data_IF_180162876986
#
_entry.id   IF_180162876986
#
_cell.length_a   1.000
_cell.length_b   1.000
_cell.length_c   1.000
_cell.angle_alpha   90.00
_cell.angle_beta   90.00
_cell.angle_gamma   90.00
#
_symmetry.space_group_name_H-M   'P 1'
#
loop_
_entity.id
_entity.type
_entity.pdbx_description
1 polymer ?
#
# COMPACT_ATOMS: atom_id res chain seq x y z
N UNK A 1 -22.81 1.55 -1.65
CA UNK A 1 -22.40 2.57 -0.67
C UNK A 1 -20.90 2.51 -1.00
N UNK A 2 -20.28 3.55 -1.43
CA UNK A 2 -18.82 3.14 -1.93
C UNK A 2 -17.52 3.33 -0.40
N UNK A 3 -16.93 2.09 -0.23
CA UNK A 3 -16.65 2.21 0.83
C UNK A 3 -14.97 2.37 0.73
N UNK A 4 -14.61 3.36 0.80
CA UNK A 4 -13.51 4.15 0.74
C UNK A 4 -12.09 3.08 2.16
N UNK A 5 -11.13 3.42 1.50
CA UNK A 5 -9.70 3.10 2.41
C UNK A 5 -9.79 3.83 3.28
N UNK A 6 -8.89 3.92 4.54
CA UNK A 6 -8.71 4.56 5.07
C UNK A 6 -7.34 4.57 6.17
N UNK A 7 -6.82 5.93 6.63
CA UNK A 7 -5.92 5.71 7.30
C UNK A 7 -5.67 6.08 8.75
N UNK A 8 -5.53 5.35 9.35
CA UNK A 8 -5.54 5.67 11.19
C UNK A 8 -4.64 5.91 11.62
N UNK A 9 -4.25 6.87 12.39
CA UNK A 9 -3.02 7.70 12.47
C UNK A 9 -2.46 6.90 14.33
N UNK A 10 -1.66 6.09 13.87
CA UNK A 10 -1.20 5.60 15.22
C UNK A 10 0.42 6.00 16.00
N UNK A 11 0.51 7.24 15.72
CA UNK A 11 1.74 7.77 16.88
C UNK A 11 1.95 9.20 16.08
N UNK A 12 2.28 10.15 17.36
CA UNK A 12 2.08 11.42 17.19
C UNK A 12 1.25 12.49 17.71
N UNK A 13 1.02 14.08 17.18
CA UNK A 13 0.05 14.54 17.83
C UNK A 13 -1.85 13.77 17.51
N UNK A 14 -1.75 13.45 16.26
CA UNK A 14 -2.65 12.97 15.82
C UNK A 14 -3.13 11.41 16.30
N UNK A 15 -2.42 11.22 16.92
CA UNK A 15 -3.12 9.58 16.88
C UNK A 15 -4.08 8.95 17.49
N UNK A 16 -5.24 8.21 17.20
CA UNK A 16 -6.22 7.94 16.76
C UNK A 16 -7.23 8.25 15.82
N UNK A 17 -6.64 9.46 15.13
CA UNK A 17 -7.32 10.25 14.20
C UNK A 17 -7.37 9.44 12.74
N UNK A 18 -8.80 9.10 12.46
CA UNK A 18 -9.15 8.21 11.05
C UNK A 18 -9.71 9.62 9.98
N UNK A 19 -8.70 9.09 8.70
CA UNK A 19 -9.12 10.20 7.37
C UNK A 19 -9.31 9.07 6.44
N UNK A 20 -10.50 9.12 5.96
CA UNK A 20 -11.39 8.64 4.81
C UNK A 20 -10.50 9.16 3.36
N UNK A 21 -9.83 8.34 2.22
CA UNK A 21 -9.34 8.36 1.05
C UNK A 21 -10.43 8.78 0.59
N UNK A 22 -11.28 9.31 0.04
CA UNK A 22 -12.64 9.54 -0.66
C UNK A 22 -12.08 10.41 -2.29
N UNK A 23 -10.79 10.67 -2.22
CA UNK A 23 -10.37 11.64 -3.60
C UNK A 23 -9.88 10.53 -4.61
N UNK A 24 -9.39 10.77 -5.49
CA UNK A 24 -8.55 9.94 -6.59
C UNK A 24 -7.06 10.49 -6.18
N UNK A 25 -7.02 11.47 -5.46
CA UNK A 25 -5.50 11.45 -4.98
C UNK A 25 -5.69 12.76 -3.73
N UNK A 26 -5.30 12.46 -2.86
CA UNK A 26 -4.93 12.55 -1.16
C UNK A 26 -3.08 13.20 -1.22
N UNK A 27 -3.26 14.58 -0.83
CA UNK A 27 -2.24 14.49 -0.65
C UNK A 27 -1.51 14.71 0.40
N UNK A 28 -0.43 14.58 1.32
CA UNK A 28 0.49 14.20 2.49
C UNK A 28 1.55 15.12 2.65
N UNK A 29 1.15 15.76 4.18
CA UNK A 29 2.53 16.87 4.13
C UNK A 29 2.21 17.61 5.47
N UNK A 30 2.91 18.63 5.88
CA UNK A 30 2.49 19.43 6.99
C UNK A 30 2.32 21.05 6.71
N UNK A 31 1.93 21.21 5.02
CA UNK A 31 1.09 21.76 4.53
C UNK A 31 -0.38 22.04 5.12
N UNK A 32 -1.03 22.85 5.58
CA UNK A 32 -2.17 23.65 5.65
C UNK A 32 -3.51 23.05 4.58
N UNK A 33 -3.16 23.24 3.33
CA UNK A 33 -3.15 22.52 2.42
C UNK A 33 -3.38 21.04 1.56
N UNK A 34 -2.94 20.30 2.57
CA UNK A 34 -2.81 18.59 2.57
C UNK A 34 -4.34 18.31 2.93
N UNK A 35 -4.79 17.11 2.26
CA UNK A 35 -5.64 16.61 2.74
C UNK A 35 -5.61 15.62 3.87
N UNK A 36 -4.52 15.11 4.11
CA UNK A 36 -4.25 14.48 5.27
C UNK A 36 -2.76 15.57 5.80
N UNK A 37 -3.22 16.23 6.88
CA UNK A 37 -2.08 17.88 7.50
C UNK A 37 -1.55 15.88 8.61
N UNK A 38 0.10 16.48 8.34
CA UNK A 38 1.28 15.95 9.41
C UNK A 38 1.39 16.87 10.41
N UNK A 39 0.43 17.09 11.51
CA UNK A 39 1.60 17.47 12.68
C UNK A 39 2.87 17.29 13.38
N UNK A 40 4.10 17.03 11.79
CA UNK A 40 5.43 16.56 12.25
C UNK A 40 6.04 17.39 11.94
N UNK A 41 6.84 18.39 12.78
CA UNK A 41 8.10 19.08 12.13
C UNK A 41 9.93 18.65 11.05
N UNK A 42 9.05 17.31 11.34
CA UNK A 42 10.03 16.66 10.09
C UNK A 42 9.59 15.98 9.07
N UNK A 43 8.07 16.59 9.09
CA UNK A 43 7.81 16.10 7.72
C UNK A 43 7.84 17.35 6.68
N UNK A 44 7.70 16.86 5.46
CA UNK A 44 7.76 18.23 4.63
C UNK A 44 6.64 18.83 4.18
N UNK A 45 6.45 19.82 3.57
CA UNK A 45 5.07 20.42 3.22
C UNK A 45 4.34 19.54 2.37
N UNK A 46 4.58 19.11 1.23
CA UNK A 46 4.81 18.55 0.46
C UNK A 46 5.58 16.91 0.49
N UNK A 47 5.12 16.04 1.22
CA UNK A 47 5.49 14.48 1.73
C UNK A 47 4.95 13.71 0.95
N UNK A 48 3.85 12.99 0.57
CA UNK A 48 3.87 12.01 -0.10
C UNK A 48 2.15 12.72 -0.98
N UNK A 49 1.63 11.69 -1.58
CA UNK A 49 0.58 11.28 -2.24
C UNK A 49 -0.08 10.05 -1.98
N UNK A 50 -1.33 10.02 -1.59
CA UNK A 50 -1.92 8.59 -1.50
C UNK A 50 -2.99 8.43 -2.90
N UNK A 51 -2.83 7.79 -4.22
CA UNK A 51 -3.40 7.64 -5.38
C UNK A 51 -4.24 6.77 -5.28
N UNK A 52 -5.44 6.68 -5.38
CA UNK A 52 -6.56 5.66 -5.92
C UNK A 52 -6.40 5.28 -6.92
N UNK A 53 -5.56 3.67 -7.51
CA UNK A 53 -6.01 3.20 -9.04
C UNK A 53 -6.31 2.17 -9.15
N UNK A 54 -7.39 2.67 -9.75
CA UNK A 54 -8.29 1.22 -9.96
C UNK A 54 -9.32 1.17 -8.57
N UNK A 55 -9.77 -0.10 -8.26
CA UNK A 55 -9.69 -0.49 -6.57
C UNK A 55 -8.80 -0.87 -5.61
N UNK A 56 -7.15 -0.57 -5.93
CA UNK A 56 -6.72 -0.34 -4.75
C UNK A 56 -6.22 1.48 -4.31
N UNK A 57 -4.93 1.98 -3.47
CA UNK A 57 -4.08 2.71 -3.22
C UNK A 57 -2.88 2.10 -3.11
N UNK A 58 -2.16 3.51 -3.75
CA UNK A 58 -0.36 3.59 -3.66
C UNK A 58 -0.44 4.48 -2.91
N UNK A 59 0.75 4.81 -2.28
CA UNK A 59 1.51 6.18 -2.00
C UNK A 59 2.70 6.37 -2.69
N UNK A 60 2.83 7.45 -2.98
CA UNK A 60 3.52 7.80 -3.82
C UNK A 60 4.80 9.21 -2.80
N UNK A 61 6.31 8.86 -2.60
CA UNK A 61 7.05 9.75 -1.82
C UNK A 61 6.99 11.10 -2.72
N UNK A 62 7.14 12.47 -2.49
CA UNK A 62 7.36 13.36 -3.58
C UNK A 62 8.97 13.91 -3.05
N UNK A 63 9.57 12.99 -3.07
CA UNK A 63 11.14 13.56 -2.89
C UNK A 63 11.09 14.04 -1.50
N UNK A 64 10.57 13.30 -0.52
CA UNK A 64 10.35 13.96 1.26
C UNK A 64 11.66 13.94 1.76
N UNK A 65 12.74 14.94 2.90
CA UNK A 65 13.59 15.01 2.85
C UNK A 65 13.48 13.79 4.29
N UNK A 66 12.64 13.26 4.62
CA UNK A 66 12.76 12.52 5.83
C UNK A 66 12.24 11.16 5.02
N UNK A 67 11.81 10.79 4.02
CA UNK A 67 10.77 9.82 3.19
C UNK A 67 9.95 9.38 3.68
N UNK A 68 9.40 8.65 2.73
CA UNK A 68 8.24 7.32 3.15
C UNK A 68 8.79 5.76 3.24
N UNK A 69 8.26 5.71 4.95
CA UNK A 69 8.53 3.68 4.64
C UNK A 69 7.44 3.11 5.18
N UNK A 70 7.02 2.14 4.41
CA UNK A 70 5.68 0.84 3.85
C UNK A 70 6.23 -0.37 4.71
N UNK A 71 5.61 -0.96 5.75
CA UNK A 71 6.31 -1.90 6.01
C UNK A 71 7.23 -2.31 6.65
N UNK A 72 7.58 -1.11 7.14
CA UNK A 72 9.72 -0.93 7.74
C UNK A 72 10.10 -1.31 6.48
N UNK A 73 10.03 -1.07 5.31
CA UNK A 73 10.87 -0.58 4.44
C UNK A 73 10.63 0.37 3.54
N UNK A 74 12.24 1.71 3.18
CA UNK A 74 11.70 2.69 2.92
C UNK A 74 11.84 2.56 1.11
N UNK A 75 10.59 3.46 0.96
CA UNK A 75 11.06 4.29 -0.59
C UNK A 75 11.94 4.67 -0.74
N UNK A 76 12.33 4.27 -2.15
CA UNK A 76 13.52 5.29 -3.05
C UNK A 76 12.72 6.83 -3.13
N UNK A 77 13.53 7.65 -2.92
CA UNK A 77 13.38 9.40 -3.27
C UNK A 77 12.33 9.35 -4.79
N UNK A 78 11.00 9.59 -4.51
CA UNK A 78 10.19 9.37 -5.76
C UNK A 78 9.27 8.50 -6.07
N UNK A 79 9.38 7.28 -5.27
CA UNK A 79 9.00 5.64 -5.81
C UNK A 79 7.77 5.63 -5.16
N UNK A 80 7.51 4.89 -5.50
CA UNK A 80 5.45 4.21 -5.55
C UNK A 80 5.55 3.32 -4.88
N UNK A 81 4.71 2.45 -3.82
CA UNK A 81 4.27 1.29 -3.49
C UNK A 81 2.78 1.16 -3.36
N UNK A 82 2.31 0.05 -3.32
CA UNK A 82 0.96 0.04 -2.85
C UNK A 82 0.54 -0.44 -1.58
N UNK A 83 -0.67 0.14 -1.03
CA UNK A 83 -0.96 -0.07 0.07
C UNK A 83 -2.42 -1.30 0.10
N UNK A 84 -1.67 -2.44 0.97
CA UNK A 84 -2.38 -3.39 1.37
C UNK A 84 -3.17 -3.19 2.71
N UNK A 85 -4.58 -3.59 2.94
CA UNK A 85 -5.32 -3.90 4.22
C UNK A 85 -4.18 -4.26 5.74
N UNK A 86 -3.92 -3.25 6.48
CA UNK A 86 -3.13 -3.78 7.41
C UNK A 86 -1.84 -3.07 7.64
N UNK A 87 -1.43 -2.37 6.35
CA UNK A 87 -0.11 -2.13 6.18
C UNK A 87 0.11 -0.90 7.38
N UNK A 88 1.69 -1.10 7.60
CA UNK A 88 2.08 0.39 8.55
C UNK A 88 2.19 1.54 7.24
N UNK A 89 2.18 3.02 7.27
CA UNK A 89 3.11 3.89 6.25
C UNK A 89 3.35 4.89 6.99
N UNK A 90 4.76 5.13 7.53
CA UNK A 90 5.21 6.16 8.18
C UNK A 90 5.51 6.97 7.20
N UNK A 91 5.49 8.60 7.39
CA UNK A 91 5.72 9.74 7.17
C UNK A 91 6.60 10.59 7.90
N UNK A 92 7.97 10.44 7.86
CA UNK A 92 8.72 11.09 8.73
C UNK A 92 8.76 10.13 10.25
N UNK A 93 8.26 11.30 11.11
CA UNK A 93 8.10 9.90 12.08
C UNK A 93 7.01 10.00 13.19
N UNK A 94 5.91 9.89 11.81
CA UNK A 94 4.35 9.78 12.27
C UNK A 94 4.17 8.95 11.57
N UNK A 95 3.16 7.71 12.10
CA UNK A 95 2.93 6.46 11.75
C UNK A 95 1.42 6.12 11.41
N UNK A 96 1.03 5.37 10.61
CA UNK A 96 -0.66 5.13 10.09
C UNK A 96 -0.64 3.69 9.62
N UNK A 97 -1.71 3.16 10.11
CA UNK A 97 -2.43 1.99 9.56
C UNK A 97 -3.06 1.86 8.54
N UNK A 98 -3.14 1.59 7.37
CA UNK A 98 -4.09 1.81 6.53
C UNK A 98 -5.19 0.31 6.29
N UNK A 99 -6.41 1.19 5.86
CA UNK A 99 -7.77 0.03 6.19
C UNK A 99 -7.96 -0.35 5.02
N UNK A 100 -8.68 -0.73 4.16
CA UNK A 100 -9.54 -1.44 3.08
C UNK A 100 -10.63 -1.66 3.49
N UNK A 101 -11.94 -1.13 3.49
CA UNK A 101 -12.98 -1.77 3.59
C UNK A 101 -13.44 -3.17 2.38
N UNK A 102 -12.69 -2.81 1.14
CA UNK A 102 -12.87 -4.14 0.04
C UNK A 102 -12.13 -5.34 1.13
N UNK A 103 -11.26 -5.10 1.82
CA UNK A 103 -10.20 -6.52 2.37
C UNK A 103 -10.87 -7.05 2.98
N UNK A 104 -11.83 -6.46 3.78
CA UNK A 104 -13.38 -6.97 4.57
C UNK A 104 -13.60 -8.07 3.73
N UNK A 105 -13.96 -7.88 2.45
CA UNK A 105 -14.89 -9.17 1.78
C UNK A 105 -14.08 -10.62 1.96
N UNK A 106 -13.57 -10.77 2.96
CA UNK A 106 -13.12 -12.34 3.13
C UNK A 106 -13.00 -12.43 4.66
N UNK A 107 -14.02 -12.31 5.55
CA UNK A 107 -14.94 -13.55 6.13
C UNK A 107 -15.84 -13.24 6.70
N UNK A 108 -17.17 -14.29 6.96
CA UNK A 108 -17.80 -15.21 5.88
C UNK A 108 -18.57 -14.34 5.79
N UNK A 109 -19.46 -14.11 4.50
CA UNK A 109 -20.96 -13.22 4.36
C UNK A 109 -20.86 -15.34 3.17
N UNK A 110 -21.68 -15.82 3.73
CA UNK A 110 -22.70 -17.45 3.21
C UNK A 110 -23.00 -17.03 1.59
N UNK A 111 -22.17 -16.88 0.34
CA UNK A 111 -22.58 -17.13 -0.84
C UNK A 111 -22.11 -15.57 -1.95
N UNK A 112 -20.86 -15.74 -1.96
CA UNK A 112 -21.12 -15.28 -3.99
C UNK A 112 -19.57 -15.12 -4.39
N UNK A 113 -19.18 -16.05 -5.46
CA UNK A 113 -18.24 -15.48 -6.47
C UNK A 113 -17.35 -15.30 -6.67
N UNK A 114 -16.33 -16.63 -6.33
CA UNK A 114 -15.27 -16.74 -7.42
C UNK A 114 -15.06 -15.65 -8.14
N UNK A 115 -14.12 -14.69 -7.75
CA UNK A 115 -13.36 -14.24 -8.97
C UNK A 115 -12.34 -15.00 -9.67
N UNK A 116 -12.34 -15.86 -10.84
CA UNK A 116 -11.13 -16.80 -11.28
C UNK A 116 -9.70 -15.36 -11.26
N UNK A 117 -8.72 -16.47 -10.60
CA UNK A 117 -8.12 -15.32 -10.57
C UNK A 117 -6.61 -15.75 -9.50
N UNK A 118 -5.24 -14.92 -10.05
CA UNK A 118 -4.25 -14.68 -9.00
C UNK A 118 -4.58 -13.90 -8.12
N UNK A 119 -4.07 -14.36 -6.26
CA UNK A 119 -4.27 -13.31 -5.53
C UNK A 119 -2.86 -13.76 -4.95
N UNK A 120 -2.34 -13.03 -4.23
CA UNK A 120 -1.31 -12.78 -3.26
C UNK A 120 -1.43 -12.03 -1.78
N UNK A 121 -1.27 -13.20 -1.00
CA UNK A 121 -1.08 -12.84 0.67
C UNK A 121 0.36 -11.84 1.00
N UNK A 122 0.67 -10.96 1.27
CA UNK A 122 2.15 -10.95 1.51
C UNK A 122 2.46 -10.78 2.87
N UNK A 123 0.97 -11.03 3.69
CA UNK A 123 1.48 -11.45 5.28
C UNK A 123 2.17 -12.65 5.31
N UNK A 124 1.48 -13.22 4.51
CA UNK A 124 1.70 -15.35 4.85
C UNK A 124 2.48 -15.63 3.78
N UNK A 125 2.80 -14.62 3.08
CA UNK A 125 3.81 -15.06 1.74
C UNK A 125 2.79 -15.89 0.72
N UNK A 126 1.48 -16.56 0.92
CA UNK A 126 0.72 -16.94 0.48
C UNK A 126 0.06 -16.61 -0.84
N UNK A 127 0.28 -17.53 -2.09
CA UNK A 127 -0.45 -17.29 -3.16
C UNK A 127 -1.74 -18.14 -3.20
N UNK A 128 -2.62 -17.28 -4.08
CA UNK A 128 -3.90 -18.30 -4.34
C UNK A 128 -4.34 -18.42 -5.57
N UNK A 129 -4.48 -19.67 -6.50
CA UNK A 129 -5.23 -19.77 -7.98
C UNK A 129 -6.36 -20.16 -7.75
N UNK A 130 -7.51 -19.37 -8.15
CA UNK A 130 -8.87 -19.65 -7.84
C UNK A 130 -9.43 -20.02 -6.80
N UNK A 131 -9.21 -19.07 -5.69
CA UNK A 131 -9.25 -19.63 -4.52
C UNK A 131 -8.55 -20.83 -3.57
N UNK A 132 -7.91 -21.12 -4.51
CA UNK A 132 -6.87 -22.46 -3.48
C UNK A 132 -5.68 -21.72 -3.35
N UNK A 133 -5.07 -22.38 -2.14
CA UNK A 133 -3.57 -22.07 -2.15
C UNK A 133 -2.71 -22.98 -2.98
N UNK A 134 -1.43 -22.33 -3.18
CA UNK A 134 -0.52 -22.76 -4.40
C UNK A 134 0.45 -23.54 -3.36
N UNK A 135 0.56 -24.99 -3.24
CA UNK A 135 0.80 -26.27 -2.60
C UNK A 135 1.95 -27.02 -3.61
N UNK A 136 3.20 -26.72 -3.77
CA UNK A 136 3.97 -26.13 -2.67
C UNK A 136 4.26 -24.47 -2.42
N UNK A 137 4.38 -23.90 -1.28
CA UNK A 137 4.58 -22.51 -1.57
C UNK A 137 5.17 -22.13 -2.60
N UNK A 138 5.41 -20.53 -2.78
CA UNK A 138 6.75 -20.50 -3.96
C UNK A 138 7.78 -19.95 -2.65
N UNK A 139 9.22 -20.07 -4.04
CA UNK A 139 10.17 -19.87 -3.17
C UNK A 139 10.31 -18.39 -2.77
N UNK A 140 10.88 -18.03 -2.02
CA UNK A 140 11.08 -16.52 -1.67
C UNK A 140 11.28 -15.68 -2.97
N UNK A 141 12.19 -15.76 -3.81
CA UNK A 141 12.06 -15.11 -4.93
C UNK A 141 11.35 -15.49 -5.81
N UNK A 142 10.93 -16.54 -6.38
CA UNK A 142 9.46 -16.49 -7.00
C UNK A 142 8.30 -16.00 -6.57
N UNK A 143 8.51 -15.92 -5.11
CA UNK A 143 7.44 -14.78 -4.82
C UNK A 143 7.63 -13.58 -4.52
N UNK A 144 8.83 -13.40 -4.63
CA UNK A 144 9.20 -11.79 -4.46
C UNK A 144 8.96 -11.43 -6.33
N UNK A 145 9.61 -11.95 -7.16
CA UNK A 145 9.07 -11.62 -8.36
C UNK A 145 7.60 -11.55 -8.86
N UNK A 146 6.61 -12.76 -8.33
CA UNK A 146 5.29 -12.71 -8.77
C UNK A 146 4.76 -11.49 -8.16
N UNK A 147 5.27 -11.24 -6.94
CA UNK A 147 4.75 -9.87 -6.37
C UNK A 147 5.05 -8.47 -7.10
N UNK A 148 6.17 -8.98 -7.40
CA UNK A 148 7.12 -7.31 -8.21
C UNK A 148 5.76 -7.29 -9.33
N UNK A 149 5.68 -8.59 -10.28
CA UNK A 149 4.91 -8.40 -11.27
C UNK A 149 3.56 -7.84 -11.10
N UNK A 150 2.59 -8.61 -9.78
CA UNK A 150 1.13 -8.35 -9.04
C UNK A 150 1.42 -6.62 -9.23
N UNK A 151 2.38 -6.13 -8.19
CA UNK A 151 2.26 -4.82 -8.05
C UNK A 151 2.61 -3.98 -9.97
N UNK A 152 2.71 -4.32 -10.81
CA UNK A 152 3.62 -3.51 -11.67
C UNK A 152 1.74 -4.18 -12.57
N UNK A 153 0.92 -5.06 -11.98
CA UNK A 153 -0.63 -5.18 -13.46
C UNK A 153 -0.29 -4.02 -14.71
N UNK A 154 -0.30 -4.34 -15.36
CA UNK A 154 -1.02 -3.48 -16.85
C UNK A 154 -0.15 -2.43 -17.41
N UNK A 155 1.40 -2.43 -16.61
CA UNK A 155 2.73 -1.87 -16.89
C UNK A 155 3.28 -2.88 -17.38
N UNK A 156 4.40 -2.64 -18.62
CA UNK A 156 5.38 -3.37 -19.67
C UNK A 156 6.03 -3.01 -18.16
N UNK A 157 6.84 -4.08 -18.03
CA UNK A 157 8.14 -4.14 -16.83
C UNK A 157 9.26 -4.44 -17.60
N UNK A 158 10.81 -4.33 -17.92
CA UNK A 158 11.75 -4.99 -18.20
C UNK A 158 12.23 -5.91 -17.41
N UNK A 159 13.31 -6.73 -18.26
CA UNK A 159 14.14 -7.86 -17.51
C UNK A 159 14.96 -7.41 -16.29
N UNK A 160 15.50 -6.00 -16.39
CA UNK A 160 16.33 -5.07 -15.37
C UNK A 160 15.94 -4.47 -14.37
N UNK A 161 14.43 -3.78 -14.72
CA UNK A 161 13.50 -3.99 -13.46
C UNK A 161 13.42 -4.78 -12.56
N UNK A 162 13.23 -5.98 -13.52
CA UNK A 162 12.69 -7.11 -12.48
C UNK A 162 13.93 -7.87 -11.64
N UNK A 163 15.40 -7.67 -12.53
CA UNK A 163 16.23 -7.83 -11.62
C UNK A 163 16.56 -7.48 -10.35
N UNK A 164 16.65 -5.50 -10.98
CA UNK A 164 17.15 -4.71 -10.10
C UNK A 164 16.00 -5.14 -8.60
N UNK A 165 14.78 -5.17 -8.57
CA UNK A 165 13.50 -5.13 -7.70
C UNK A 165 13.94 -6.71 -6.62
N UNK A 166 14.42 -7.75 -7.24
CA UNK A 166 14.25 -9.18 -7.49
C UNK A 166 15.32 -9.81 -6.59
N UNK A 167 16.36 -9.38 -7.16
CA UNK A 167 17.58 -9.86 -6.68
C UNK A 167 19.01 -8.58 -6.74
N UNK A 168 18.58 -7.92 -6.33
CA UNK A 168 19.66 -6.44 -5.72
C UNK A 168 21.05 -7.05 -5.67
#
# INVERSE_FOLDING_TARGET
>A
MSRYGRLVCLSGPNAGQEVELSREMTAVGRSAEAGIRLEDQFASRQHAEILRVGTGYQVRDLQSKNGVVVDGQRLAPGATAWLSDGVEVQFASTRYRFHDPSATVTAPSLIAVSEPGLRVDFTTRQVYVDGQPLDPPLSVKQFDLLWFLYQNRGRVVSKDEIAQAVWP
#
